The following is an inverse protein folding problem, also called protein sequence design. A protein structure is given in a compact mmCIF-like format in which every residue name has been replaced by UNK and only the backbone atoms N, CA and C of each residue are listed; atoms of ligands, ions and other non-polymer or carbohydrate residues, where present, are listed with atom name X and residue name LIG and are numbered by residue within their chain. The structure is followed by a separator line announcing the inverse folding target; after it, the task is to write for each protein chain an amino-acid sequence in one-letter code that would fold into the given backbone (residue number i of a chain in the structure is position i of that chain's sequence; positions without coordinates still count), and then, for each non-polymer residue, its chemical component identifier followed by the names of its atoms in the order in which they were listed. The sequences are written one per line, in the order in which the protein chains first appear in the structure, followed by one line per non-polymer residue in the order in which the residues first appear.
data_IF_794022698525
#
_entry.id   IF_794022698525
#
_cell.length_a   1.000
_cell.length_b   1.000
_cell.length_c   1.000
_cell.angle_alpha   90.00
_cell.angle_beta   90.00
_cell.angle_gamma   90.00
#
_symmetry.space_group_name_H-M   'P 1'
#
loop_
_entity.id
_entity.type
_entity.pdbx_description
1 polymer ?
#
# COMPACT_ATOMS: atom_id res chain seq x y z
N UNK A 1 -31.04 -12.39 -69.94
CA UNK A 1 -30.57 -13.23 -69.00
C UNK A 1 -30.56 -12.29 -67.82
N UNK A 2 -31.81 -12.64 -67.06
CA UNK A 2 -32.03 -11.87 -65.32
C UNK A 2 -30.77 -12.13 -64.85
N UNK A 3 -30.62 -12.31 -63.62
CA UNK A 3 -29.54 -11.93 -62.45
C UNK A 3 -28.94 -12.51 -61.58
N UNK A 4 -28.18 -12.90 -60.96
CA UNK A 4 -27.82 -13.39 -59.53
C UNK A 4 -27.45 -11.94 -58.75
N UNK A 5 -28.44 -11.79 -58.00
CA UNK A 5 -29.20 -11.53 -56.61
C UNK A 5 -27.80 -11.68 -55.68
N UNK A 6 -28.25 -10.17 -55.08
CA UNK A 6 -28.19 -9.71 -53.16
C UNK A 6 -28.01 -10.38 -51.88
N UNK A 7 -27.52 -9.82 -51.21
CA UNK A 7 -28.32 -8.83 -50.65
C UNK A 7 -27.45 -8.02 -50.03
N UNK A 8 -26.51 -6.96 -49.54
CA UNK A 8 -26.92 -5.85 -48.49
C UNK A 8 -26.96 -6.44 -47.40
N UNK A 9 -26.57 -5.25 -46.47
CA UNK A 9 -26.46 -4.73 -44.92
C UNK A 9 -25.42 -4.76 -44.19
N UNK A 10 -24.68 -3.80 -43.72
CA UNK A 10 -24.90 -3.04 -42.64
C UNK A 10 -23.61 -4.38 -41.51
N UNK A 11 -22.74 -3.84 -40.79
CA UNK A 11 -22.65 -2.90 -39.85
C UNK A 11 -20.96 -2.27 -39.66
N UNK A 12 -20.92 -1.23 -39.06
CA UNK A 12 -19.93 -0.98 -38.17
C UNK A 12 -19.05 -2.19 -38.13
N UNK A 13 -17.73 -1.78 -37.40
CA UNK A 13 -17.55 -0.82 -36.76
C UNK A 13 -15.90 -0.22 -36.91
N UNK A 14 -15.61 0.67 -36.48
CA UNK A 14 -15.36 1.61 -35.28
C UNK A 14 -14.03 0.91 -34.60
N UNK A 15 -13.14 1.87 -34.72
CA UNK A 15 -12.31 1.74 -32.99
C UNK A 15 -10.68 0.65 -33.26
N UNK A 16 -9.87 0.52 -34.25
CA UNK A 16 -8.88 0.08 -34.03
C UNK A 16 -7.94 0.71 -32.85
N UNK A 17 -8.61 0.92 -31.29
CA UNK A 17 -8.28 0.96 -30.51
C UNK A 17 -7.20 -0.63 -30.01
N UNK A 18 -5.76 0.09 -29.95
CA UNK A 18 -4.99 -1.11 -28.86
C UNK A 18 -5.68 -1.05 -27.86
N UNK A 19 -6.16 -2.76 -27.63
CA UNK A 19 -6.63 -3.07 -25.60
C UNK A 19 -5.16 -2.34 -25.17
N UNK A 20 -5.43 -1.74 -24.36
CA UNK A 20 -4.55 -1.05 -23.21
C UNK A 20 -5.20 -2.04 -22.60
N UNK A 21 -4.24 -3.30 -22.41
CA UNK A 21 -4.34 -4.26 -21.67
C UNK A 21 -3.91 -3.18 -20.46
N UNK A 22 -4.52 -3.09 -19.71
CA UNK A 22 -4.64 -2.03 -18.68
C UNK A 22 -4.33 -3.58 -17.73
N UNK A 23 -3.27 -3.98 -17.04
CA UNK A 23 -3.42 -5.26 -15.89
C UNK A 23 -4.53 -4.90 -15.33
N UNK A 24 -5.68 -5.93 -15.14
CA UNK A 24 -6.42 -5.33 -13.84
C UNK A 24 -5.59 -5.94 -12.71
N UNK A 25 -5.45 -4.89 -12.12
CA UNK A 25 -4.83 -4.56 -10.43
C UNK A 25 -6.01 -5.65 -9.71
N UNK A 26 -5.92 -6.48 -9.64
CA UNK A 26 -6.89 -6.92 -8.58
C UNK A 26 -7.36 -6.49 -7.57
N UNK A 27 -8.38 -6.07 -7.12
CA UNK A 27 -8.51 -4.92 -6.01
C UNK A 27 -8.92 -6.04 -4.61
N UNK A 28 -8.51 -7.65 -4.50
CA UNK A 28 -8.97 -8.10 -2.91
C UNK A 28 -6.92 -8.24 -2.96
N UNK A 29 -5.96 -8.18 -3.97
CA UNK A 29 -4.73 -7.78 -2.94
C UNK A 29 -4.80 -6.42 -2.59
N UNK A 30 -5.50 -6.12 -1.32
CA UNK A 30 -4.85 -5.02 -0.56
C UNK A 30 -3.08 -5.58 -0.74
N UNK A 31 -2.19 -4.74 -0.94
CA UNK A 31 -0.45 -5.04 -0.99
C UNK A 31 -0.88 -4.46 0.25
N UNK A 32 0.05 -5.51 1.09
CA UNK A 32 0.48 -5.27 2.18
C UNK A 32 1.45 -3.98 2.10
N UNK A 33 1.86 -3.11 2.94
CA UNK A 33 2.17 -1.80 2.97
C UNK A 33 3.53 -2.18 3.28
N UNK A 34 4.33 -1.82 2.26
CA UNK A 34 5.56 -2.11 2.09
C UNK A 34 6.63 -1.48 3.41
N UNK A 35 7.82 -1.89 3.64
CA UNK A 35 8.53 -1.22 4.78
C UNK A 35 8.79 0.50 4.94
N UNK A 36 8.83 1.14 3.64
CA UNK A 36 8.85 2.60 2.97
C UNK A 36 7.44 3.06 3.48
N UNK A 37 6.38 2.88 3.43
CA UNK A 37 5.41 2.94 3.73
C UNK A 37 5.36 3.54 5.36
N UNK A 38 5.62 2.01 6.23
CA UNK A 38 5.82 2.75 8.04
C UNK A 38 7.24 3.44 8.22
N UNK A 39 8.23 3.34 7.69
CA UNK A 39 8.85 4.15 7.89
C UNK A 39 8.40 5.94 7.77
N UNK A 40 7.87 6.30 6.46
CA UNK A 40 6.97 7.18 6.39
C UNK A 40 6.42 7.85 7.53
N UNK A 41 5.32 7.00 7.92
CA UNK A 41 4.05 6.87 9.09
C UNK A 41 5.37 7.55 10.56
N UNK A 42 6.14 6.60 10.71
CA UNK A 42 6.83 6.69 11.94
C UNK A 42 7.46 8.44 11.59
N UNK A 43 8.05 8.43 10.96
CA UNK A 43 9.33 9.88 10.36
C UNK A 43 8.17 11.19 10.29
N UNK A 44 6.60 11.01 9.63
CA UNK A 44 5.39 12.03 10.31
C UNK A 44 5.32 12.10 11.45
N UNK A 45 4.99 10.52 12.37
CA UNK A 45 4.54 10.76 13.37
C UNK A 45 5.26 11.98 14.27
N UNK A 46 6.72 11.79 13.90
CA UNK A 46 7.46 12.42 14.73
C UNK A 46 7.66 13.77 14.53
N UNK A 47 7.81 13.90 12.92
CA UNK A 47 7.63 15.63 13.12
C UNK A 47 6.36 16.29 13.38
N UNK A 48 5.38 15.53 13.72
CA UNK A 48 3.40 16.28 14.08
C UNK A 48 3.73 16.41 15.29
N UNK A 49 4.49 15.09 16.24
CA UNK A 49 5.17 15.72 17.67
C UNK A 49 5.50 16.54 18.18
N UNK A 50 7.19 16.48 17.03
CA UNK A 50 7.95 17.36 17.45
C UNK A 50 7.76 18.99 17.30
N UNK A 51 6.58 18.86 16.23
CA UNK A 51 6.26 20.42 16.16
C UNK A 51 5.11 20.67 17.31
N UNK A 52 4.41 20.02 17.60
CA UNK A 52 3.59 20.12 18.73
C UNK A 52 2.05 20.21 18.11
N UNK A 53 2.07 19.81 16.89
CA UNK A 53 0.96 19.39 15.65
C UNK A 53 0.17 18.38 16.38
N UNK A 54 0.72 17.62 17.35
CA UNK A 54 -0.17 15.93 18.18
C UNK A 54 -0.07 16.39 19.41
N UNK A 55 -0.84 15.95 19.76
CA UNK A 55 -0.66 15.70 21.76
C UNK A 55 0.38 14.35 21.82
N UNK A 56 1.00 14.09 22.80
CA UNK A 56 1.69 12.77 22.96
C UNK A 56 0.84 11.64 23.26
N UNK A 57 -0.38 11.70 23.52
CA UNK A 57 -1.13 10.80 23.67
C UNK A 57 -1.68 10.15 22.59
N UNK A 58 -1.82 11.41 21.80
CA UNK A 58 -2.27 10.32 20.17
C UNK A 58 -0.99 10.02 19.53
N UNK A 59 0.13 10.81 19.43
CA UNK A 59 1.56 10.13 18.97
C UNK A 59 1.57 8.63 19.41
N UNK A 60 1.06 8.66 20.75
CA UNK A 60 1.41 7.06 21.50
C UNK A 60 0.65 6.20 20.91
N UNK A 61 -0.40 6.05 20.68
CA UNK A 61 -1.55 5.67 20.07
C UNK A 61 -1.35 4.86 18.57
N UNK A 62 -1.36 6.36 17.94
CA UNK A 62 -0.69 5.95 16.27
C UNK A 62 0.53 4.68 16.44
N UNK A 63 1.41 4.68 17.44
CA UNK A 63 2.73 4.08 17.41
C UNK A 63 2.89 2.59 17.61
N UNK A 64 1.16 2.66 18.98
CA UNK A 64 1.09 1.15 19.57
C UNK A 64 0.21 0.35 18.35
N UNK A 65 -0.22 1.47 17.23
CA UNK A 65 -1.16 0.58 16.16
C UNK A 65 -0.01 0.43 15.34
N UNK A 66 1.64 1.09 15.18
CA UNK A 66 2.29 0.59 14.42
C UNK A 66 3.13 -0.88 14.61
N UNK A 67 3.63 -0.65 15.67
CA UNK A 67 4.10 -1.68 16.62
C UNK A 67 3.15 -3.13 16.70
N UNK A 68 2.18 -2.79 16.90
CA UNK A 68 1.35 -4.17 16.50
C UNK A 68 0.76 -4.86 15.19
N UNK A 69 0.94 -4.11 14.28
CA UNK A 69 0.80 -4.11 13.17
C UNK A 69 2.27 -4.87 12.49
N UNK A 70 3.44 -3.71 12.74
CA UNK A 70 4.90 -4.21 12.16
C UNK A 70 5.24 -6.10 13.18
N UNK A 71 4.40 -6.11 14.39
CA UNK A 71 4.97 -7.60 15.44
C UNK A 71 3.73 -8.20 14.44
N UNK A 72 3.03 -7.85 14.16
CA UNK A 72 1.95 -9.14 13.15
C UNK A 72 3.09 -9.71 11.78
N UNK A 73 3.62 -8.74 11.51
CA UNK A 73 4.18 -9.31 10.02
C UNK A 73 5.73 -9.75 10.65
N UNK A 74 6.28 -9.37 11.09
CA UNK A 74 7.92 -10.16 11.50
C UNK A 74 7.16 -11.43 12.37
N UNK A 75 5.97 -11.77 12.88
CA UNK A 75 5.75 -12.86 13.18
C UNK A 75 5.32 -14.29 12.65
N UNK A 76 4.51 -13.76 10.84
CA UNK A 76 4.45 -14.46 10.05
C UNK A 76 5.53 -14.98 8.99
N UNK A 77 5.45 -16.63 9.50
CA UNK A 77 6.57 -17.17 9.15
C UNK A 77 6.86 -17.67 7.42
N UNK A 78 5.47 -16.77 6.77
CA UNK A 78 6.21 -17.25 5.18
C UNK A 78 7.04 -15.87 4.59
N UNK A 79 7.19 -14.59 5.77
CA UNK A 79 7.92 -13.69 5.06
C UNK A 79 9.40 -13.42 5.17
N UNK A 80 9.66 -13.19 3.70
CA UNK A 80 10.86 -13.17 3.27
C UNK A 80 11.95 -12.65 4.38
N UNK A 81 13.09 -12.83 4.21
CA UNK A 81 14.27 -12.57 5.12
C UNK A 81 14.55 -10.77 4.94
N UNK A 82 14.61 -10.60 4.03
CA UNK A 82 15.26 -9.03 3.31
C UNK A 82 13.48 -8.22 3.96
N UNK A 83 12.19 -8.23 4.20
CA UNK A 83 11.19 -7.97 4.49
C UNK A 83 11.19 -8.14 5.66
N UNK A 84 11.66 -9.27 6.62
CA UNK A 84 11.35 -9.44 7.93
C UNK A 84 12.51 -8.33 8.56
N UNK A 85 13.29 -8.05 8.08
CA UNK A 85 15.04 -7.34 8.80
C UNK A 85 14.73 -5.96 8.63
N UNK A 86 13.62 -5.40 7.79
CA UNK A 86 12.90 -4.28 7.30
C UNK A 86 12.19 -3.83 8.61
N UNK A 87 11.37 -5.00 8.57
CA UNK A 87 10.04 -4.94 10.02
C UNK A 87 10.76 -4.60 10.97
N UNK A 88 12.04 -5.44 11.43
CA UNK A 88 12.64 -5.19 12.56
C UNK A 88 12.71 -3.85 12.86
N UNK A 89 13.66 -3.50 11.70
CA UNK A 89 14.63 -2.29 11.96
C UNK A 89 13.13 -0.98 12.17
N UNK A 90 12.01 -1.25 11.73
CA UNK A 90 11.10 -0.53 11.79
C UNK A 90 10.67 -0.49 13.38
N UNK A 91 10.66 -1.60 14.01
CA UNK A 91 10.18 -1.97 15.38
C UNK A 91 11.00 -1.26 15.70
N UNK A 92 11.87 -1.02 15.66
CA UNK A 92 13.62 -0.52 16.47
C UNK A 92 12.88 0.97 16.75
N UNK A 93 12.92 1.38 15.51
CA UNK A 93 12.66 3.20 15.23
C UNK A 93 11.35 3.45 15.69
N UNK A 94 10.41 2.73 16.05
CA UNK A 94 8.94 3.10 16.94
C UNK A 94 9.16 3.07 18.02
N UNK A 95 9.84 2.38 18.67
CA UNK A 95 10.62 2.08 19.73
C UNK A 95 11.36 3.03 20.14
N UNK A 96 11.93 3.82 19.51
CA UNK A 96 13.05 4.44 20.34
C UNK A 96 12.20 6.13 19.84
N UNK A 97 11.09 6.02 19.14
CA UNK A 97 10.18 7.20 19.12
C UNK A 97 9.57 7.28 20.54
N UNK A 98 8.71 5.90 20.65
CA UNK A 98 7.85 5.92 21.87
C UNK A 98 9.03 6.50 23.44
N UNK A 99 10.13 6.22 23.16
CA UNK A 99 11.14 6.48 24.64
C UNK A 99 11.31 7.65 24.51
N UNK A 100 11.25 8.66 23.48
CA UNK A 100 11.64 10.47 22.98
C UNK A 100 10.16 11.12 23.71
N UNK A 101 9.15 10.08 23.00
CA UNK A 101 7.85 11.07 23.77
C UNK A 101 7.43 10.93 25.02
N UNK A 102 8.47 9.96 26.14
CA UNK A 102 8.74 10.06 27.56
C UNK A 102 8.08 8.20 27.81
N UNK A 103 7.90 7.69 27.22
CA UNK A 103 7.39 6.04 27.76
C UNK A 103 9.00 5.36 27.66
#
# INVERSE_FOLDING_TARGET
MMPDQQDRDTLSDTDTRPAMENPAVDPLVAERPGPEHFDAAIGHVDTLWSSGNIAASAARGILYSIVETLGTFVGDPDLPEHARAGYIGLLESARELRVKIGE
#
